data_IF_562929289057
#
_entry.id   IF_562929289057
#
_cell.length_a   1.000
_cell.length_b   1.000
_cell.length_c   1.000
_cell.angle_alpha   90.00
_cell.angle_beta   90.00
_cell.angle_gamma   90.00
#
_symmetry.space_group_name_H-M   'P 1'
#
loop_
_entity.id
_entity.type
_entity.pdbx_description
1 polymer ?
#
# COMPACT_ATOMS: atom_id res chain seq x y z
N UNK A 1 15.77 14.61 2.04
CA UNK A 1 16.66 14.63 1.13
C UNK A 1 15.63 15.10 -0.02
N UNK A 2 15.70 15.32 -1.46
CA UNK A 2 14.68 15.56 -2.08
C UNK A 2 14.56 14.67 -3.00
N UNK A 3 13.08 14.08 -3.68
CA UNK A 3 12.77 12.69 -4.04
C UNK A 3 13.68 12.47 -5.71
N UNK A 4 14.49 13.77 -5.89
CA UNK A 4 15.16 13.64 -7.65
C UNK A 4 16.67 12.87 -6.48
N UNK A 5 16.99 13.55 -5.64
CA UNK A 5 17.76 12.90 -5.14
C UNK A 5 18.23 11.86 -4.56
N UNK A 6 16.91 11.13 -4.13
CA UNK A 6 16.83 9.51 -4.01
C UNK A 6 16.84 9.07 -5.11
N UNK A 7 15.77 9.15 -5.94
CA UNK A 7 15.53 8.81 -7.40
C UNK A 7 16.85 8.17 -7.96
N UNK A 8 18.15 9.93 -7.96
CA UNK A 8 19.70 9.39 -8.49
C UNK A 8 20.18 8.61 -7.42
N UNK A 9 20.04 8.36 -6.52
CA UNK A 9 21.08 7.32 -5.26
C UNK A 9 20.51 5.98 -6.05
N UNK A 10 19.52 5.60 -6.28
CA UNK A 10 18.69 4.45 -6.31
C UNK A 10 19.34 3.81 -7.82
N UNK A 11 19.40 5.04 -8.50
CA UNK A 11 19.99 4.59 -10.60
C UNK A 11 21.61 4.36 -10.03
N UNK A 12 22.00 5.37 -9.37
CA UNK A 12 23.69 4.92 -9.24
C UNK A 12 23.99 3.67 -8.72
N UNK A 13 23.10 3.43 -7.38
CA UNK A 13 23.95 2.30 -6.34
C UNK A 13 23.26 1.02 -7.38
N UNK A 14 22.19 1.07 -8.14
CA UNK A 14 21.78 -0.45 -9.45
C UNK A 14 22.88 -0.37 -9.97
N UNK A 15 22.98 0.72 -10.88
CA UNK A 15 24.38 0.64 -11.70
C UNK A 15 25.56 0.18 -11.37
N UNK A 16 25.65 0.08 -10.02
CA UNK A 16 27.15 -0.05 -8.98
C UNK A 16 27.01 -1.54 -8.74
N UNK A 17 26.10 -1.86 -8.18
CA UNK A 17 25.91 -3.32 -7.30
C UNK A 17 24.77 -4.32 -8.40
N UNK A 18 23.96 -3.98 -8.97
CA UNK A 18 23.43 -4.55 -10.02
C UNK A 18 23.68 -5.12 -11.32
N UNK A 19 24.63 -4.65 -12.09
CA UNK A 19 25.22 -4.35 -13.55
C UNK A 19 24.25 -3.54 -14.23
N UNK A 20 23.83 -2.85 -13.67
CA UNK A 20 22.70 -1.50 -14.30
C UNK A 20 21.62 -2.43 -13.89
N UNK A 21 20.70 -3.35 -14.16
CA UNK A 21 19.26 -3.76 -13.21
C UNK A 21 18.54 -3.20 -12.32
N UNK A 22 17.42 -3.57 -11.93
CA UNK A 22 16.96 -3.50 -11.31
C UNK A 22 16.86 -4.91 -10.49
N UNK A 23 17.27 -5.00 -9.13
CA UNK A 23 16.62 -6.33 -8.65
C UNK A 23 15.24 -7.28 -8.34
N UNK A 24 15.21 -8.39 -8.73
CA UNK A 24 13.94 -8.59 -9.30
C UNK A 24 13.54 -10.08 -7.69
N UNK A 25 13.50 -9.35 -6.52
CA UNK A 25 13.40 -9.65 -5.13
C UNK A 25 13.74 -8.69 -4.16
N UNK A 26 13.11 -9.11 -2.94
CA UNK A 26 12.79 -7.85 -1.58
C UNK A 26 13.96 -7.47 -1.54
N UNK A 27 14.72 -8.19 -1.14
CA UNK A 27 15.98 -8.63 -0.03
C UNK A 27 17.20 -7.49 -0.97
N UNK A 28 17.15 -7.54 -2.36
CA UNK A 28 17.76 -6.43 -2.79
C UNK A 28 17.46 -5.31 -3.04
N UNK A 29 16.46 -5.04 -3.98
CA UNK A 29 15.57 -4.11 -3.49
C UNK A 29 15.50 -3.26 -2.46
N UNK A 30 15.79 -3.63 -1.27
CA UNK A 30 15.50 -2.71 0.39
C UNK A 30 16.79 -2.70 0.70
N UNK A 31 17.97 -2.97 0.03
CA UNK A 31 19.30 -2.48 0.17
C UNK A 31 19.34 -1.35 -0.48
N UNK A 32 18.57 -0.82 -1.69
CA UNK A 32 18.95 0.17 -2.32
C UNK A 32 18.27 1.46 -1.62
N UNK A 33 19.25 2.77 -1.45
CA UNK A 33 18.78 3.99 -0.47
C UNK A 33 17.39 4.31 -0.84
N UNK A 34 16.49 4.80 0.34
CA UNK A 34 15.48 5.13 0.34
C UNK A 34 14.22 3.74 -0.32
N UNK A 35 14.73 2.46 -0.63
CA UNK A 35 13.71 1.72 -1.06
C UNK A 35 13.30 0.92 0.24
N UNK A 36 11.99 1.18 1.18
CA UNK A 36 11.18 0.24 2.07
C UNK A 36 10.79 -0.91 1.13
N UNK A 37 10.20 -1.28 2.79
CA UNK A 37 9.23 -2.65 2.36
C UNK A 37 7.89 -2.09 1.35
N UNK A 38 7.43 -1.31 1.14
CA UNK A 38 6.38 -0.53 0.14
C UNK A 38 6.58 -0.33 -1.01
N UNK A 39 8.08 0.61 -0.94
CA UNK A 39 8.46 0.57 -2.52
C UNK A 39 8.70 -0.65 -2.99
N UNK A 40 9.25 -1.47 -2.21
CA UNK A 40 10.12 -2.92 -2.54
C UNK A 40 8.48 -3.77 -3.21
N UNK A 41 7.47 -3.74 -2.43
CA UNK A 41 6.44 -4.23 -2.84
C UNK A 41 5.97 -3.86 -4.41
N UNK A 42 6.08 -2.07 -4.52
CA UNK A 42 5.53 -1.60 -5.50
C UNK A 42 5.95 -2.21 -7.04
N UNK A 43 7.37 -2.22 -6.82
CA UNK A 43 8.23 -3.30 -7.88
C UNK A 43 7.93 -4.28 -8.63
N UNK A 44 8.07 -4.88 -7.08
CA UNK A 44 7.62 -6.51 -7.26
C UNK A 44 6.37 -6.34 -8.16
N UNK A 45 5.55 -5.64 -7.45
CA UNK A 45 3.75 -5.92 -8.26
C UNK A 45 3.81 -5.40 -9.60
N UNK A 46 4.30 -4.10 -9.59
CA UNK A 46 4.19 -3.41 -11.32
C UNK A 46 5.32 -3.28 -12.13
N UNK A 47 6.27 -3.72 -11.96
CA UNK A 47 7.94 -4.06 -12.77
C UNK A 47 7.90 -5.34 -13.06
N UNK A 48 7.47 -6.26 -11.86
CA UNK A 48 7.72 -7.98 -12.43
C UNK A 48 6.66 -8.52 -12.03
N UNK A 49 5.56 -8.05 -12.25
CA UNK A 49 4.20 -8.81 -12.39
C UNK A 49 4.17 -9.73 -10.91
N UNK A 50 5.14 -9.56 -9.95
CA UNK A 50 4.86 -10.57 -9.05
C UNK A 50 3.85 -10.16 -7.85
N UNK A 51 3.05 -11.20 -7.29
CA UNK A 51 1.99 -10.97 -5.96
C UNK A 51 3.02 -10.47 -5.52
N UNK A 52 2.30 -9.40 -5.06
CA UNK A 52 2.79 -8.73 -3.42
C UNK A 52 1.54 -7.39 -3.06
N UNK A 53 1.35 -7.04 -2.05
CA UNK A 53 0.37 -6.44 -1.50
C UNK A 53 1.19 -5.14 -0.70
N UNK A 54 1.13 -4.01 -1.57
CA UNK A 54 1.89 -2.54 -1.39
C UNK A 54 0.97 -1.76 -0.14
N UNK A 55 0.70 -1.97 0.64
CA UNK A 55 0.20 -1.09 1.83
C UNK A 55 0.73 0.29 2.13
N UNK A 56 -0.23 1.20 1.49
CA UNK A 56 0.07 2.71 1.32
C UNK A 56 -0.95 3.39 2.73
N UNK A 57 -0.73 4.61 3.36
CA UNK A 57 -1.74 5.21 4.11
C UNK A 57 -3.25 5.07 3.48
N UNK A 58 -3.09 4.68 2.16
CA UNK A 58 -4.80 4.86 1.83
C UNK A 58 -5.37 3.67 2.47
N UNK A 59 -4.45 2.11 1.89
CA UNK A 59 -4.60 1.53 1.83
C UNK A 59 -5.00 0.91 3.76
N UNK A 60 -4.18 1.30 3.89
CA UNK A 60 -4.30 1.22 5.61
C UNK A 60 -5.53 1.70 6.76
N UNK A 61 -5.56 3.05 6.18
CA UNK A 61 -6.84 3.71 5.95
C UNK A 61 -8.34 3.00 5.83
N UNK A 62 -8.39 2.66 4.89
CA UNK A 62 -9.42 1.83 3.97
C UNK A 62 -9.84 0.40 4.67
N UNK A 63 -9.08 0.03 4.50
CA UNK A 63 -8.63 -1.61 5.40
C UNK A 63 -9.44 -1.15 6.97
N UNK A 64 -8.70 -0.57 7.63
CA UNK A 64 -9.56 -0.28 8.83
C UNK A 64 -10.84 0.11 8.93
N UNK A 65 -11.67 1.25 8.07
CA UNK A 65 -12.77 1.21 7.76
C UNK A 65 -13.73 0.67 7.60
N UNK A 66 -13.23 -0.34 6.49
CA UNK A 66 -13.99 -1.37 6.11
C UNK A 66 -13.77 -2.30 7.21
N UNK A 67 -13.09 -2.27 8.40
CA UNK A 67 -13.16 -3.54 9.25
C UNK A 67 -12.05 -4.86 8.96
N UNK A 68 -10.82 -5.09 7.82
CA UNK A 68 -10.53 -5.63 7.10
C UNK A 68 -9.28 -5.99 8.02
N UNK A 69 -9.21 -4.69 8.81
CA UNK A 69 -7.68 -4.95 10.04
C UNK A 69 -8.38 -4.30 10.88
N UNK A 70 -7.59 -4.53 11.79
CA UNK A 70 -7.30 -3.62 13.16
C UNK A 70 -6.33 -2.98 13.47
N UNK A 71 -5.90 -2.44 12.46
CA UNK A 71 -5.26 -1.47 12.14
C UNK A 71 -4.00 -0.97 12.94
N UNK A 72 -3.33 -2.31 14.02
CA UNK A 72 -2.07 -2.09 14.60
C UNK A 72 -0.70 -1.47 14.04
N UNK A 73 -0.89 -1.92 12.89
CA UNK A 73 0.74 -1.43 11.91
C UNK A 73 0.22 -2.04 10.42
N UNK A 74 1.04 -1.37 9.85
CA UNK A 74 1.13 -1.63 8.16
C UNK A 74 1.61 -3.26 7.98
N UNK A 75 1.93 -3.43 8.53
CA UNK A 75 2.59 -5.30 8.54
C UNK A 75 1.67 -6.02 8.76
N UNK A 76 0.63 -5.82 9.78
CA UNK A 76 -0.21 -6.49 10.34
C UNK A 76 -1.84 -6.10 9.23
N UNK A 77 -1.89 -5.10 8.49
CA UNK A 77 -2.80 -4.47 7.82
C UNK A 77 -2.62 -6.00 6.48
N UNK A 78 -1.46 -5.99 6.33
CA UNK A 78 -0.68 -6.07 5.34
C UNK A 78 -0.99 -8.01 4.98
N UNK A 79 -1.07 -8.28 5.78
CA UNK A 79 -1.06 -9.77 6.20
C UNK A 79 -2.01 -10.21 6.44
N UNK A 80 -3.32 -9.05 7.24
CA UNK A 80 -4.72 -9.33 7.13
C UNK A 80 -5.25 -9.06 5.62
N UNK A 81 -5.33 -8.66 5.09
CA UNK A 81 -5.40 -8.05 3.47
C UNK A 81 -4.87 -9.66 2.59
N UNK A 82 -3.60 -9.98 2.86
CA UNK A 82 -3.48 -11.04 2.27
C UNK A 82 -3.75 -12.65 2.42
N UNK A 83 -4.51 -12.20 3.71
CA UNK A 83 -5.38 -13.51 4.28
C UNK A 83 -6.68 -13.68 3.85
N UNK A 84 -7.20 -12.37 3.23
CA UNK A 84 -8.72 -12.16 2.90
C UNK A 84 -8.62 -12.35 1.52
N UNK A 85 -7.97 -11.94 0.71
CA UNK A 85 -7.94 -12.06 -1.18
C UNK A 85 -6.72 -12.80 -1.48
N UNK A 86 -7.35 -13.68 -2.52
CA UNK A 86 -6.64 -14.49 -3.58
C UNK A 86 -5.09 -13.57 -3.71
N UNK A 87 -4.27 -14.67 -4.24
CA UNK A 87 -2.91 -14.07 -4.53
C UNK A 87 -3.07 -13.52 -5.76
N UNK A 88 -3.80 -14.14 -6.75
CA UNK A 88 -3.84 -13.37 -8.23
C UNK A 88 -4.65 -11.85 -8.03
N UNK A 89 -5.05 -11.18 -7.44
CA UNK A 89 -5.89 -10.14 -7.38
C UNK A 89 -5.02 -9.14 -6.39
N UNK A 90 -3.93 -9.24 -5.82
CA UNK A 90 -3.48 -8.63 -4.83
C UNK A 90 -2.97 -7.31 -5.74
N UNK A 91 -2.27 -7.39 -7.30
CA UNK A 91 -1.43 -6.53 -8.07
C UNK A 91 -2.95 -5.36 -8.45
N UNK A 92 -4.22 -6.02 -8.61
CA UNK A 92 -4.74 -5.00 -9.06
C UNK A 92 -5.76 -4.58 -8.13
N UNK A 93 -6.13 -5.38 -7.65
CA UNK A 93 -6.89 -4.55 -5.81
C UNK A 93 -5.96 -3.53 -4.95
N UNK A 94 -4.58 -3.79 -4.63
CA UNK A 94 -3.95 -2.53 -4.47
C UNK A 94 -4.11 -0.78 -4.97
N UNK A 95 -4.41 -0.99 -5.89
CA UNK A 95 -4.55 -0.21 -7.07
C UNK A 95 -5.53 0.64 -7.00
N UNK A 96 -6.73 -0.66 -6.77
CA UNK A 96 -8.31 -0.54 -6.50
C UNK A 96 -8.38 0.57 -5.96
N UNK A 97 -8.10 0.16 -4.69
CA UNK A 97 -8.45 0.08 -3.31
C UNK A 97 -7.55 1.73 -3.02
N UNK A 98 -6.00 2.42 -3.40
CA UNK A 98 -5.46 3.39 -3.43
C UNK A 98 -6.62 4.39 -4.24
N UNK A 99 -7.36 4.38 -5.16
CA UNK A 99 -7.78 5.22 -6.39
C UNK A 99 -9.48 5.64 -5.67
N UNK A 100 -9.76 4.53 -4.77
CA UNK A 100 -10.89 4.71 -4.42
C UNK A 100 -10.52 5.10 -3.13
N UNK A 101 -9.78 5.02 -2.40
CA UNK A 101 -9.26 6.62 -0.82
C UNK A 101 -8.70 7.57 -1.47
N UNK A 102 -8.50 8.23 -2.99
CA UNK A 102 -8.39 9.29 -3.20
C UNK A 102 -9.21 10.11 -3.84
N UNK A 103 -10.46 9.22 -4.73
CA UNK A 103 -11.37 9.73 -5.20
C UNK A 103 -12.87 9.88 -4.37
N UNK A 104 -13.48 9.01 -3.68
CA UNK A 104 -14.10 8.61 -2.72
C UNK A 104 -14.33 8.63 -1.46
N UNK A 105 -13.32 8.22 -0.95
CA UNK A 105 -12.96 7.33 0.98
C UNK A 105 -11.70 8.62 0.94
N UNK A 106 -11.49 9.42 1.19
CA UNK A 106 -10.26 10.63 1.71
C UNK A 106 -9.95 10.64 2.97
N UNK A 107 -9.03 10.90 3.35
CA UNK A 107 -8.45 10.83 4.73
C UNK A 107 -9.13 11.84 5.87
N UNK A 108 -9.73 12.99 4.93
CA UNK A 108 -10.48 14.23 5.48
C UNK A 108 -11.69 14.60 5.00
N UNK A 109 -12.48 13.48 4.21
CA UNK A 109 -13.63 12.81 4.22
C UNK A 109 -14.19 11.76 4.57
N UNK A 110 -15.38 11.70 4.51
CA UNK A 110 -16.23 10.09 4.68
C UNK A 110 -16.30 9.67 5.77
N UNK A 111 -15.00 9.72 6.56
CA UNK A 111 -14.76 8.75 7.84
C UNK A 111 -15.42 7.93 8.51
N UNK A 112 -15.65 7.26 7.41
CA UNK A 112 -16.15 5.53 7.07
C UNK A 112 -17.82 5.74 7.27
N UNK A 113 -18.57 6.85 6.65
CA UNK A 113 -20.02 6.96 6.66
C UNK A 113 -20.41 7.46 5.44
N UNK A 114 -19.81 7.88 4.63
CA UNK A 114 -20.47 8.70 3.39
C UNK A 114 -19.99 7.52 2.28
N UNK A 115 -19.08 7.39 1.72
CA UNK A 115 -18.77 6.49 0.51
C UNK A 115 -19.28 4.89 0.00
N UNK A 116 -19.48 4.62 -0.73
CA UNK A 116 -20.98 3.45 -0.79
C UNK A 116 -19.98 1.86 0.12
N UNK A 117 -19.27 1.53 -0.43
CA UNK A 117 -18.35 0.44 0.50
C UNK A 117 -18.35 0.88 2.20
N UNK A 118 -18.06 2.59 2.77
CA UNK A 118 -18.13 2.13 3.87
C UNK A 118 -19.35 1.94 4.51
N UNK A 119 -20.78 2.38 3.71
CA UNK A 119 -22.22 2.02 4.08
C UNK A 119 -22.47 0.85 3.95
N UNK A 120 -21.72 -0.17 3.06
CA UNK A 120 -21.80 -1.45 2.58
C UNK A 120 -21.10 -2.27 3.64
N UNK A 121 -20.02 -1.78 4.32
CA UNK A 121 -19.58 -2.57 5.08
C UNK A 121 -20.19 -2.42 6.87
N UNK A 122 -20.50 -1.55 6.95
CA UNK A 122 -20.99 -0.83 7.99
C UNK A 122 -22.68 0.38 7.96
N UNK A 123 -23.81 -0.39 7.60
CA UNK A 123 -25.00 0.39 7.20
C UNK A 123 -25.93 1.03 8.47
N UNK A 124 -24.84 0.82 9.62
CA UNK A 124 -25.54 1.13 11.16
C UNK A 124 -24.57 2.07 11.62
N UNK A 125 -23.23 2.40 11.20
CA UNK A 125 -22.58 3.31 11.81
C UNK A 125 -22.66 5.13 11.55
N UNK A 126 -23.03 5.73 12.53
CA UNK A 126 -23.62 6.82 12.61
C UNK A 126 -22.73 7.80 13.11
N UNK A 127 -21.25 7.46 13.73
CA UNK A 127 -20.25 7.91 14.25
C UNK A 127 -18.94 8.08 13.60
N UNK A 128 -18.27 8.93 13.20
CA UNK A 128 -17.12 9.37 12.26
C UNK A 128 -16.01 8.11 12.79
N UNK A 129 -15.13 7.24 11.99
CA UNK A 129 -14.85 6.58 12.46
C UNK A 129 -12.99 7.15 12.27
N UNK A 130 -12.02 7.40 13.23
CA UNK A 130 -10.71 7.96 13.46
C UNK A 130 -9.87 6.40 13.30
N UNK A 131 -9.41 6.64 12.07
CA UNK A 131 -8.35 5.12 11.58
C UNK A 131 -6.97 5.70 12.54
N UNK A 132 -6.28 4.64 13.13
CA UNK A 132 -4.99 4.59 13.15
C UNK A 132 -4.02 4.98 12.37
N UNK A 133 -2.80 5.89 12.71
CA UNK A 133 -2.18 6.21 11.53
C UNK A 133 -0.83 5.15 11.80
N UNK A 134 -0.58 4.93 10.26
CA UNK A 134 0.59 3.99 10.11
C UNK A 134 2.11 4.21 11.06
#
# INVERSE_FOLDING_TARGET
>A
LSLRRLRQMCIRDSMKKFDGDVPNNFKDLEKLPGVGHKTASVVMSQGFGMPAFAVDTHIHRLAQRWGLTNGKNVKVTEQDLKNLFPEESWNKLHLQIIFWGREYCSARSCFGLECEICKTCYPKRTKPFMHKKP
#
